data_IF_748512535856
#
_entry.id   IF_748512535856
#
_cell.length_a   1.000
_cell.length_b   1.000
_cell.length_c   1.000
_cell.angle_alpha   90.00
_cell.angle_beta   90.00
_cell.angle_gamma   90.00
#
_symmetry.space_group_name_H-M   'P 1'
#
loop_
_entity.id
_entity.type
_entity.pdbx_description
1 polymer ?
#
# COMPACT_ATOMS: atom_id res chain seq x y z
N UNK A 1 48.96 -23.92 -64.96
CA UNK A 1 47.71 -24.79 -64.60
C UNK A 1 48.34 -25.23 -63.15
N UNK A 2 46.73 -25.19 -62.03
CA UNK A 2 47.02 -25.83 -60.62
C UNK A 2 47.71 -26.57 -60.48
N UNK A 3 47.83 -27.91 -59.18
CA UNK A 3 47.32 -27.29 -58.19
C UNK A 3 47.87 -26.63 -56.91
N UNK A 4 47.16 -25.74 -56.32
CA UNK A 4 47.12 -25.21 -54.88
C UNK A 4 47.03 -26.73 -53.54
N UNK A 5 47.96 -27.39 -53.01
CA UNK A 5 47.29 -28.52 -52.04
C UNK A 5 46.31 -27.88 -50.96
N UNK A 6 45.40 -28.18 -50.44
CA UNK A 6 44.94 -27.69 -48.89
C UNK A 6 45.50 -28.25 -47.72
N UNK A 7 45.30 -28.39 -46.71
CA UNK A 7 44.49 -29.68 -45.86
C UNK A 7 43.58 -28.70 -44.68
N UNK A 8 42.84 -29.69 -44.12
CA UNK A 8 41.64 -29.61 -43.19
C UNK A 8 41.46 -29.16 -42.39
N UNK A 9 40.64 -28.68 -41.99
CA UNK A 9 39.47 -28.32 -41.12
C UNK A 9 39.37 -29.10 -39.79
N UNK A 10 39.31 -28.44 -38.53
CA UNK A 10 37.92 -28.85 -37.72
C UNK A 10 37.34 -27.37 -37.62
N UNK A 11 35.94 -27.55 -38.11
CA UNK A 11 34.81 -27.27 -37.41
C UNK A 11 34.72 -27.39 -35.60
N UNK A 12 35.02 -26.22 -34.84
CA UNK A 12 34.32 -26.55 -33.38
C UNK A 12 33.88 -25.32 -33.56
N UNK A 13 32.46 -25.20 -32.74
CA UNK A 13 31.56 -25.50 -31.92
C UNK A 13 32.19 -24.62 -30.67
N UNK A 14 31.00 -23.99 -30.16
CA UNK A 14 31.41 -22.80 -29.34
C UNK A 14 30.30 -21.40 -29.57
N UNK A 15 29.15 -21.96 -29.86
CA UNK A 15 27.87 -22.33 -29.20
C UNK A 15 27.51 -21.78 -27.61
N UNK A 16 26.85 -20.41 -27.98
CA UNK A 16 26.02 -20.09 -26.84
C UNK A 16 26.74 -19.96 -25.30
N UNK A 17 27.71 -19.33 -24.92
CA UNK A 17 28.05 -18.72 -23.28
C UNK A 17 26.66 -18.17 -22.67
N UNK A 18 25.84 -18.79 -22.13
CA UNK A 18 24.90 -18.25 -21.15
C UNK A 18 24.28 -16.73 -21.14
N UNK A 19 23.73 -16.26 -21.88
CA UNK A 19 22.84 -14.95 -20.94
C UNK A 19 22.25 -15.65 -19.67
N UNK A 20 22.55 -16.06 -18.77
CA UNK A 20 21.76 -16.20 -17.64
C UNK A 20 22.51 -15.62 -16.17
N UNK A 21 22.87 -14.26 -16.26
CA UNK A 21 22.63 -13.36 -15.24
C UNK A 21 21.36 -13.44 -14.75
N UNK A 22 21.16 -14.43 -13.62
CA UNK A 22 20.15 -14.75 -12.94
C UNK A 22 19.63 -13.51 -12.60
N UNK A 23 18.19 -13.38 -13.11
CA UNK A 23 17.14 -12.75 -11.95
C UNK A 23 17.04 -13.97 -10.94
N UNK A 24 17.68 -13.24 -10.07
CA UNK A 24 17.66 -13.60 -8.53
C UNK A 24 16.41 -12.40 -8.08
N UNK A 25 15.13 -13.10 -7.67
CA UNK A 25 14.35 -11.78 -7.25
C UNK A 25 14.99 -12.12 -5.85
N UNK A 26 15.32 -10.56 -5.24
CA UNK A 26 15.87 -10.62 -3.93
C UNK A 26 14.21 -10.68 -3.15
N UNK A 27 14.36 -11.88 -2.76
CA UNK A 27 13.10 -12.70 -1.91
C UNK A 27 14.04 -11.89 -0.41
N UNK A 28 13.71 -10.51 -0.29
CA UNK A 28 13.07 -9.75 1.41
C UNK A 28 12.22 -10.57 1.90
N UNK A 29 12.34 -10.48 2.99
CA UNK A 29 11.06 -10.38 3.90
C UNK A 29 9.65 -9.74 2.75
N UNK A 30 8.35 -9.99 3.17
CA UNK A 30 7.34 -9.08 2.31
C UNK A 30 7.57 -7.85 2.99
N UNK A 31 8.24 -7.05 3.03
CA UNK A 31 8.21 -6.22 3.61
C UNK A 31 6.64 -5.22 2.83
N UNK A 32 5.63 -5.15 3.42
CA UNK A 32 4.22 -4.14 3.44
C UNK A 32 4.77 -3.65 2.25
N UNK A 33 4.30 -3.26 1.02
CA UNK A 33 4.62 -1.90 0.23
C UNK A 33 3.89 -1.00 1.48
N UNK A 34 5.17 0.20 1.54
CA UNK A 34 4.47 1.32 2.08
C UNK A 34 3.13 1.91 1.79
N UNK A 35 2.04 1.75 2.18
CA UNK A 35 0.47 1.44 2.04
C UNK A 35 -0.23 2.02 0.55
N UNK A 36 -0.03 0.93 -0.34
CA UNK A 36 -0.43 0.69 -1.40
C UNK A 36 -0.77 2.19 -2.08
N UNK A 37 0.13 2.73 -2.64
CA UNK A 37 -0.06 3.91 -4.00
C UNK A 37 -0.48 4.26 -4.57
N UNK A 38 -1.70 4.65 -4.10
CA UNK A 38 -2.54 4.97 -5.65
C UNK A 38 -1.95 6.51 -6.00
N UNK A 39 -1.64 5.86 -7.41
CA UNK A 39 -1.51 7.53 -8.63
C UNK A 39 -2.43 8.35 -8.07
N UNK A 40 -2.20 9.62 -8.38
CA UNK A 40 -3.39 10.92 -8.10
C UNK A 40 -4.13 10.87 -9.28
N UNK A 41 -4.40 10.62 -10.64
CA UNK A 41 -5.20 10.76 -11.87
C UNK A 41 -6.10 9.53 -11.34
N UNK A 42 -5.65 8.26 -10.33
CA UNK A 42 -6.72 7.28 -9.88
C UNK A 42 -7.58 7.90 -9.06
N UNK A 43 -7.31 9.04 -8.36
CA UNK A 43 -9.05 9.44 -7.70
C UNK A 43 -9.58 10.59 -7.90
N UNK A 44 -11.10 9.91 -7.83
CA UNK A 44 -11.76 10.54 -8.29
C UNK A 44 -12.93 10.50 -7.03
N UNK A 45 -13.81 11.60 -6.91
CA UNK A 45 -14.71 12.54 -5.76
C UNK A 45 -14.19 12.73 -4.99
N UNK A 46 -14.50 12.63 -3.86
CA UNK A 46 -14.04 13.80 -2.39
C UNK A 46 -12.63 13.05 -2.26
N UNK A 47 -12.17 12.04 -2.69
CA UNK A 47 -11.05 12.20 -2.73
C UNK A 47 -9.76 12.94 -2.64
N UNK A 48 -10.58 13.74 -4.18
CA UNK A 48 -9.67 15.32 -4.67
C UNK A 48 -10.05 16.26 -4.12
N UNK A 49 -11.01 16.52 -2.73
CA UNK A 49 -11.31 17.76 -2.00
C UNK A 49 -10.04 17.95 -0.94
N UNK A 50 -10.36 18.98 -0.29
CA UNK A 50 -8.65 19.48 0.39
C UNK A 50 -9.36 19.21 2.09
N UNK A 51 -8.33 18.63 2.70
CA UNK A 51 -8.58 18.21 4.24
C UNK A 51 -9.66 19.83 4.92
N UNK A 52 -9.24 21.24 4.64
CA UNK A 52 -10.49 22.15 4.71
C UNK A 52 -11.87 21.90 4.44
N UNK A 53 -11.99 21.18 3.18
CA UNK A 53 -13.07 20.90 2.84
C UNK A 53 -13.79 19.86 3.59
N UNK A 54 -13.21 18.88 4.15
CA UNK A 54 -13.72 18.09 4.81
C UNK A 54 -13.76 18.79 6.25
N UNK A 55 -13.16 19.30 7.16
CA UNK A 55 -13.16 19.85 8.43
C UNK A 55 -14.11 20.86 8.30
N UNK A 56 -14.68 21.81 7.20
CA UNK A 56 -16.22 22.75 7.05
C UNK A 56 -17.47 21.81 7.03
N UNK A 57 -17.02 20.52 7.04
CA UNK A 57 -18.37 19.62 6.97
C UNK A 57 -18.77 19.78 8.31
N UNK A 58 -20.19 19.57 8.53
CA UNK A 58 -20.65 19.51 10.28
C UNK A 58 -20.82 17.79 10.54
N UNK A 59 -20.31 17.42 11.57
CA UNK A 59 -20.70 16.22 11.95
C UNK A 59 -21.88 15.70 12.26
N UNK A 60 -22.20 14.68 11.68
CA UNK A 60 -23.42 13.64 11.42
C UNK A 60 -24.15 14.42 9.83
N UNK A 61 -23.73 15.20 9.37
CA UNK A 61 -24.17 16.36 7.97
C UNK A 61 -24.13 14.99 7.04
N UNK A 62 -25.38 14.79 5.67
CA UNK A 62 -24.96 14.36 4.28
C UNK A 62 -23.41 14.19 4.01
N UNK A 63 -23.29 15.35 4.02
CA UNK A 63 -21.60 15.86 3.41
C UNK A 63 -20.96 14.68 3.92
N UNK A 64 -20.84 15.02 5.00
CA UNK A 64 -19.95 14.31 6.32
C UNK A 64 -19.52 12.72 6.53
N UNK A 65 -21.06 12.64 6.15
CA UNK A 65 -21.37 10.67 5.77
C UNK A 65 -20.96 10.33 3.87
N UNK A 66 -21.11 11.66 3.23
CA UNK A 66 -20.17 11.11 1.94
C UNK A 66 -18.57 11.07 1.65
N UNK A 67 -17.95 11.78 2.53
CA UNK A 67 -16.95 11.76 2.73
C UNK A 67 -16.59 9.93 3.65
N UNK A 68 -17.35 9.87 4.39
CA UNK A 68 -16.99 8.41 5.28
C UNK A 68 -17.41 7.40 4.24
N UNK A 69 -17.98 7.30 3.14
CA UNK A 69 -18.68 6.52 2.34
C UNK A 69 -17.83 6.63 1.02
N UNK A 70 -16.83 7.69 0.61
CA UNK A 70 -15.84 7.78 -0.08
C UNK A 70 -14.89 7.01 0.39
N UNK A 71 -14.47 7.27 2.09
CA UNK A 71 -12.94 6.90 2.45
C UNK A 71 -13.59 5.10 2.56
N UNK A 72 -14.53 4.67 2.79
CA UNK A 72 -14.85 3.17 2.76
C UNK A 72 -14.16 2.63 1.86
N UNK A 73 -14.48 3.38 0.75
CA UNK A 73 -14.62 2.94 -1.04
C UNK A 73 -12.75 2.39 -0.95
N UNK A 74 -12.28 3.55 -0.71
CA UNK A 74 -10.97 3.81 -0.63
C UNK A 74 -10.35 3.08 0.01
N UNK A 75 -10.83 2.41 1.43
CA UNK A 75 -9.81 1.47 2.36
C UNK A 75 -10.46 0.21 1.67
N UNK A 76 -11.88 -0.33 0.96
CA UNK A 76 -12.60 -1.40 0.10
C UNK A 76 -11.23 -1.50 -0.81
N UNK A 77 -11.09 -0.86 -1.52
CA UNK A 77 -9.87 -1.10 -2.77
C UNK A 77 -8.07 -1.42 -2.14
N UNK A 78 -7.93 -0.76 -1.42
CA UNK A 78 -6.50 -1.03 -0.41
C UNK A 78 -6.94 -2.66 0.09
N UNK A 79 -7.73 -2.83 0.32
CA UNK A 79 -7.58 -4.01 1.10
C UNK A 79 -8.07 -4.93 0.14
N UNK A 80 -9.07 -5.30 -1.19
CA UNK A 80 -8.93 -6.07 -1.93
C UNK A 80 -7.54 -6.05 -3.40
N UNK A 81 -6.59 -5.23 -3.49
CA UNK A 81 -5.41 -4.89 -3.78
C UNK A 81 -4.34 -5.68 -3.31
N UNK A 82 -4.35 -5.59 -1.59
CA UNK A 82 -3.37 -6.02 -0.50
C UNK A 82 -3.89 -7.45 -0.38
N UNK A 83 -3.19 -8.43 -1.40
CA UNK A 83 -3.32 -9.63 -0.57
C UNK A 83 -2.81 -10.17 0.67
N UNK A 84 -2.27 -9.77 1.12
CA UNK A 84 -1.68 -10.12 2.98
C UNK A 84 -2.24 -9.57 3.63
N UNK A 85 -3.19 -8.22 4.01
CA UNK A 85 -3.44 -7.51 4.49
C UNK A 85 -4.70 -6.78 4.64
N UNK A 86 -5.81 -8.08 4.77
CA UNK A 86 -6.80 -8.61 4.98
C UNK A 86 -7.31 -7.99 6.37
N UNK A 87 -6.78 -7.95 7.51
CA UNK A 87 -6.95 -7.64 8.64
C UNK A 87 -6.29 -6.15 9.03
N UNK A 88 -5.67 -5.61 8.52
CA UNK A 88 -5.04 -4.30 8.51
C UNK A 88 -6.16 -3.25 8.86
N UNK A 89 -7.35 -3.01 7.83
CA UNK A 89 -7.87 -2.80 7.75
C UNK A 89 -9.48 -3.34 7.89
N UNK A 90 -9.45 -4.13 9.05
CA UNK A 90 -10.79 -4.36 9.15
C UNK A 90 -12.10 -3.63 9.24
N UNK A 91 -13.02 -4.02 8.87
CA UNK A 91 -14.62 -3.78 9.11
C UNK A 91 -15.06 -2.90 10.91
N UNK A 92 -14.74 -4.21 11.60
CA UNK A 92 -14.56 -3.98 13.04
C UNK A 92 -14.03 -2.73 13.46
N UNK A 93 -13.15 -2.31 13.10
CA UNK A 93 -12.16 -0.89 13.33
C UNK A 93 -12.65 0.62 12.94
N UNK A 94 -13.88 0.28 11.90
CA UNK A 94 -14.31 1.72 11.26
C UNK A 94 -15.41 2.48 12.56
N UNK A 95 -15.88 1.38 13.30
CA UNK A 95 -16.63 2.51 14.09
C UNK A 95 -16.37 2.00 15.64
N UNK A 96 -15.32 1.04 16.03
CA UNK A 96 -14.69 0.32 16.85
C UNK A 96 -13.78 1.58 17.39
N UNK A 97 -13.72 1.81 18.90
CA UNK A 97 -12.70 2.69 19.80
C UNK A 97 -12.57 1.28 21.02
N UNK A 98 -11.52 1.07 21.23
CA UNK A 98 -11.00 0.53 22.55
C UNK A 98 -9.79 1.46 23.38
N UNK A 99 -9.51 0.56 23.97
CA UNK A 99 -8.01 1.09 25.41
C UNK A 99 -7.06 1.74 24.41
N UNK A 100 -6.55 0.78 22.72
CA UNK A 100 -5.31 1.76 22.09
C UNK A 100 -5.80 2.48 21.33
N UNK A 101 -7.21 2.42 20.83
CA UNK A 101 -7.43 3.02 19.39
C UNK A 101 -8.42 3.90 20.14
N UNK A 102 -9.11 5.21 20.80
CA UNK A 102 -9.90 5.67 21.35
C UNK A 102 -10.97 7.01 19.90
N UNK A 103 -10.08 6.71 18.76
CA UNK A 103 -10.58 7.68 18.10
C UNK A 103 -11.24 6.36 16.40
N UNK A 104 -12.18 6.51 16.13
CA UNK A 104 -12.80 5.98 14.52
C UNK A 104 -12.16 7.13 14.15
N UNK A 105 -12.07 6.22 12.68
CA UNK A 105 -10.98 6.90 11.44
C UNK A 105 -11.42 8.57 10.66
N UNK A 106 -12.97 8.92 10.99
CA UNK A 106 -13.13 10.04 11.31
C UNK A 106 -13.07 10.81 11.78
N UNK A 107 -12.75 11.15 13.24
CA UNK A 107 -12.13 11.52 14.13
C UNK A 107 -10.70 11.72 14.02
N UNK A 108 -10.03 10.86 13.87
CA UNK A 108 -8.67 11.04 13.58
C UNK A 108 -8.15 11.66 12.29
N UNK A 109 -9.02 11.40 11.42
CA UNK A 109 -8.82 12.63 10.30
C UNK A 109 -9.10 14.02 10.57
N UNK A 110 -10.06 14.45 11.14
CA UNK A 110 -10.83 15.56 11.64
C UNK A 110 -8.82 16.11 12.09
N UNK A 111 -8.83 15.40 13.56
CA UNK A 111 -7.15 15.29 14.28
C UNK A 111 -5.84 15.56 12.97
N UNK A 112 -6.00 14.94 11.66
CA UNK A 112 -4.87 15.15 10.99
C UNK A 112 -5.26 15.95 10.09
N UNK A 113 -6.44 16.48 9.57
CA UNK A 113 -6.88 17.64 8.62
C UNK A 113 -6.86 18.85 9.30
N UNK A 114 -6.59 19.34 10.64
CA UNK A 114 -6.60 20.42 11.13
C UNK A 114 -5.65 21.00 11.15
N UNK A 115 -4.41 20.76 11.21
CA UNK A 115 -3.33 20.87 11.00
C UNK A 115 -2.54 21.15 9.26
N UNK A 116 -3.38 20.37 8.52
CA UNK A 116 -2.64 20.17 7.42
C UNK A 116 -4.15 20.27 6.36
N UNK A 117 -4.85 21.96 6.07
CA UNK A 117 -5.93 22.16 5.60
C UNK A 117 -5.66 21.84 3.97
N UNK A 118 -4.24 22.07 3.67
CA UNK A 118 -3.93 22.04 2.01
C UNK A 118 -3.85 20.62 1.19
N UNK A 119 -3.85 19.65 2.47
CA UNK A 119 -3.84 18.71 1.98
C UNK A 119 -4.92 17.81 1.46
N UNK A 120 -4.93 17.11 0.18
CA UNK A 120 -5.73 16.55 -0.54
C UNK A 120 -6.03 14.87 0.22
N UNK A 121 -7.60 14.67 0.47
CA UNK A 121 -8.04 13.92 1.56
C UNK A 121 -7.94 12.73 1.28
N UNK A 122 -7.77 12.23 -0.19
CA UNK A 122 -7.01 10.55 -0.51
C UNK A 122 -5.63 10.81 0.68
N UNK A 123 -5.12 11.70 0.76
CA UNK A 123 -3.63 12.08 1.23
C UNK A 123 -3.99 11.32 2.56
N UNK A 124 -5.12 12.14 3.13
CA UNK A 124 -5.05 11.71 4.39
C UNK A 124 -5.70 10.28 4.80
N UNK A 125 -6.67 10.08 3.79
CA UNK A 125 -6.80 8.30 3.87
C UNK A 125 -5.82 7.49 4.08
N UNK A 126 -4.93 7.84 2.91
CA UNK A 126 -3.91 7.07 2.95
C UNK A 126 -2.79 6.85 4.20
N UNK A 127 -3.14 8.23 4.98
CA UNK A 127 -2.17 8.04 6.38
C UNK A 127 -2.85 7.47 7.44
N UNK A 128 -4.47 7.16 7.58
CA UNK A 128 -5.27 6.14 8.24
C UNK A 128 -4.62 4.60 7.96
N UNK A 129 -4.80 4.66 6.76
CA UNK A 129 -3.80 2.85 6.11
C UNK A 129 -2.49 2.90 6.51
N UNK A 130 -1.74 3.56 6.42
CA UNK A 130 -0.43 3.81 7.07
C UNK A 130 -0.58 3.49 8.72
N UNK A 131 -1.72 4.18 9.58
CA UNK A 131 -1.32 3.48 10.96
C UNK A 131 -1.76 2.94 10.90
N UNK A 132 -3.15 2.18 10.46
CA UNK A 132 -3.20 0.64 11.05
C UNK A 132 -2.20 -0.42 10.22
N UNK A 133 -1.28 -0.17 9.35
CA UNK A 133 -0.15 -0.63 8.74
C UNK A 133 0.97 -1.37 10.56
N UNK A 134 1.13 0.37 10.27
CA UNK A 134 2.16 0.22 12.08
C UNK A 134 1.25 -0.87 12.95
N UNK A 135 -0.15 -0.17 12.85
CA UNK A 135 -0.44 -1.51 14.64
C UNK A 135 -0.81 -2.92 13.99
N UNK A 136 -0.82 -3.17 12.73
CA UNK A 136 -0.83 -4.62 12.81
C UNK A 136 0.55 -5.01 12.75
N UNK A 137 1.56 -4.57 12.09
CA UNK A 137 3.10 -4.90 12.92
C UNK A 137 3.58 -4.90 14.22
N UNK A 138 3.27 -4.14 14.84
CA UNK A 138 3.21 -4.13 16.24
C UNK A 138 2.31 -5.32 16.82
N UNK A 139 1.53 -5.81 16.57
CA UNK A 139 0.41 -6.71 16.73
C UNK A 139 0.77 -8.04 16.40
N UNK A 140 2.00 -8.51 15.44
CA UNK A 140 2.19 -9.35 15.02
C UNK A 140 3.95 -9.54 15.73
N UNK A 141 4.54 -8.43 16.12
CA UNK A 141 5.80 -8.59 17.05
C UNK A 141 5.37 -9.10 18.41
N UNK A 142 4.08 -8.67 18.82
CA UNK A 142 4.10 -8.90 19.96
C UNK A 142 3.36 -10.25 20.46
N UNK A 143 2.84 -10.86 18.96
CA UNK A 143 2.36 -12.53 19.33
C UNK A 143 3.53 -13.35 19.18
N UNK A 144 4.76 -13.16 18.59
CA UNK A 144 5.74 -13.38 17.97
C UNK A 144 6.63 -13.81 19.08
N UNK A 145 6.55 -12.39 19.90
CA UNK A 145 7.48 -12.71 21.12
C UNK A 145 6.81 -13.43 22.42
N UNK A 146 5.35 -13.87 21.95
CA UNK A 146 4.96 -14.84 22.94
C UNK A 146 5.45 -16.31 22.66
N UNK A 147 5.30 -16.46 21.64
CA UNK A 147 5.45 -17.59 20.99
C UNK A 147 6.73 -18.27 21.46
N UNK A 148 7.42 -17.37 21.53
CA UNK A 148 9.43 -17.82 21.56
C UNK A 148 9.32 -17.91 23.23
N UNK A 149 8.39 -17.44 24.14
CA UNK A 149 8.17 -17.89 25.66
C UNK A 149 7.70 -18.86 26.22
#
# INVERSE_FOLDING_TARGET
>A
MHPFATPFAPLSLLAAAALLAACVPVAGPPGYPPGNYVEEWKIVGLGTSTCEQFSATERGSPEREAYRQWLLGYLSAINTGAHSTADVIDRRHLDWTDGAKPWNYMEWLEGYCKPNPGVRFHIAAREVVTREYNEMYKQELRENMRDVR
#
